data_IF_181290558612
#
_entry.id   IF_181290558612
#
_cell.length_a   1.000
_cell.length_b   1.000
_cell.length_c   1.000
_cell.angle_alpha   90.00
_cell.angle_beta   90.00
_cell.angle_gamma   90.00
#
_symmetry.space_group_name_H-M   'P 1'
#
loop_
_entity.id
_entity.type
_entity.pdbx_description
1 polymer ?
#
# COMPACT_ATOMS: atom_id res chain seq x y z
N UNK A 1 27.97 -40.64 -25.73
CA UNK A 1 28.60 -39.19 -25.39
C UNK A 1 27.58 -38.61 -25.65
N UNK A 2 26.50 -38.00 -25.63
CA UNK A 2 25.91 -36.79 -25.62
C UNK A 2 26.92 -35.36 -25.94
N UNK A 3 27.50 -34.99 -26.91
CA UNK A 3 27.65 -33.47 -26.87
C UNK A 3 27.01 -32.72 -26.75
N UNK A 4 26.81 -31.75 -25.86
CA UNK A 4 26.08 -30.49 -25.58
C UNK A 4 26.20 -29.57 -27.20
N UNK A 5 24.93 -29.41 -27.95
CA UNK A 5 25.14 -28.81 -29.10
C UNK A 5 25.18 -27.12 -28.71
N UNK A 6 25.01 -26.90 -27.80
CA UNK A 6 25.59 -25.31 -27.47
C UNK A 6 27.45 -25.01 -27.32
N UNK A 7 27.54 -26.22 -27.27
CA UNK A 7 29.48 -26.16 -27.29
C UNK A 7 29.96 -26.24 -28.43
N UNK A 8 29.00 -26.44 -29.37
CA UNK A 8 29.97 -26.27 -31.17
C UNK A 8 30.05 -25.09 -31.14
N UNK A 9 29.62 -24.02 -31.06
CA UNK A 9 30.13 -22.42 -31.47
C UNK A 9 30.61 -22.03 -29.88
N UNK A 10 32.23 -22.28 -29.76
CA UNK A 10 32.91 -21.32 -28.46
C UNK A 10 32.98 -20.11 -29.02
N UNK A 11 33.47 -19.43 -28.46
CA UNK A 11 33.49 -17.86 -28.66
C UNK A 11 35.18 -17.50 -29.54
N UNK A 12 36.06 -18.45 -29.50
CA UNK A 12 36.88 -18.39 -30.52
C UNK A 12 36.52 -18.88 -32.19
N UNK A 13 35.32 -19.57 -31.90
CA UNK A 13 35.01 -19.93 -33.64
C UNK A 13 34.56 -18.99 -34.44
N UNK A 14 34.76 -18.55 -35.67
CA UNK A 14 34.35 -18.16 -37.06
C UNK A 14 33.29 -19.07 -37.97
N UNK A 15 32.07 -18.33 -37.90
CA UNK A 15 31.43 -18.79 -38.18
C UNK A 15 31.08 -18.30 -39.36
N UNK A 16 31.35 -19.43 -41.04
CA UNK A 16 31.20 -19.15 -42.38
C UNK A 16 29.63 -19.66 -42.73
N UNK A 17 29.67 -18.80 -43.90
CA UNK A 17 28.21 -18.92 -44.64
C UNK A 17 28.52 -19.91 -45.84
N UNK A 18 27.59 -20.82 -46.07
CA UNK A 18 27.65 -21.75 -46.69
C UNK A 18 27.52 -20.98 -48.59
N UNK A 19 29.23 -21.76 -49.18
CA UNK A 19 28.81 -20.94 -50.83
C UNK A 19 27.35 -21.06 -51.39
N UNK A 20 27.13 -20.61 -52.26
CA UNK A 20 25.92 -20.45 -53.21
C UNK A 20 24.62 -20.66 -52.49
N UNK A 21 24.15 -20.20 -51.58
CA UNK A 21 22.93 -20.41 -50.73
C UNK A 21 21.75 -18.90 -51.49
N UNK A 22 20.60 -19.98 -51.94
CA UNK A 22 20.05 -18.58 -52.22
C UNK A 22 19.30 -18.02 -51.21
N UNK A 23 19.24 -16.95 -50.81
CA UNK A 23 18.59 -16.37 -49.54
C UNK A 23 16.68 -16.11 -50.14
N UNK A 24 16.47 -16.22 -51.17
CA UNK A 24 15.22 -16.10 -51.30
C UNK A 24 14.41 -17.51 -50.88
N UNK A 25 15.18 -18.67 -50.37
CA UNK A 25 14.70 -19.67 -50.66
C UNK A 25 14.39 -20.05 -49.40
N UNK A 26 15.24 -19.07 -47.54
CA UNK A 26 14.90 -19.77 -46.83
C UNK A 26 14.39 -18.84 -45.78
N UNK A 27 13.37 -19.06 -44.99
CA UNK A 27 12.54 -18.42 -44.25
C UNK A 27 13.42 -18.40 -42.63
N UNK A 28 13.99 -16.92 -42.59
CA UNK A 28 14.47 -16.30 -41.84
C UNK A 28 13.73 -15.30 -40.89
N UNK A 29 13.82 -16.00 -39.41
CA UNK A 29 13.05 -14.70 -38.52
C UNK A 29 13.58 -13.08 -38.17
N UNK A 30 13.35 -12.29 -38.18
CA UNK A 30 13.88 -10.72 -37.98
C UNK A 30 15.31 -10.62 -36.99
N UNK A 31 15.55 -11.70 -35.84
CA UNK A 31 16.64 -11.84 -34.88
C UNK A 31 17.67 -12.34 -35.67
N UNK A 32 17.26 -13.55 -36.27
CA UNK A 32 18.06 -14.43 -37.06
C UNK A 32 18.76 -13.85 -37.97
N UNK A 33 18.23 -12.93 -39.10
CA UNK A 33 18.55 -12.08 -40.35
C UNK A 33 19.27 -10.83 -39.35
N UNK A 34 19.20 -10.53 -38.26
CA UNK A 34 20.41 -9.28 -37.86
C UNK A 34 21.22 -9.71 -38.23
N UNK A 35 21.88 -11.16 -36.98
CA UNK A 35 22.85 -12.14 -36.87
C UNK A 35 23.57 -12.62 -38.45
N UNK A 36 22.58 -13.11 -39.20
CA UNK A 36 23.33 -12.80 -40.59
C UNK A 36 23.69 -11.97 -41.22
N UNK A 37 23.35 -11.01 -40.81
CA UNK A 37 24.26 -9.83 -41.71
C UNK A 37 25.60 -9.27 -41.17
N UNK A 38 25.73 -9.99 -40.15
CA UNK A 38 27.33 -9.95 -38.94
C UNK A 38 28.14 -10.93 -39.54
N UNK A 39 27.49 -12.03 -40.57
CA UNK A 39 27.98 -13.49 -40.64
C UNK A 39 29.13 -12.91 -41.78
N UNK A 40 30.41 -12.42 -41.82
CA UNK A 40 31.07 -11.91 -42.48
C UNK A 40 32.71 -12.99 -42.99
N UNK A 41 32.21 -14.31 -42.07
CA UNK A 41 33.42 -15.11 -42.37
C UNK A 41 34.58 -14.97 -41.97
N UNK A 42 35.08 -13.74 -40.55
CA UNK A 42 36.52 -13.33 -40.56
C UNK A 42 36.20 -13.11 -38.56
N UNK A 43 34.85 -12.62 -38.26
CA UNK A 43 34.54 -12.27 -37.03
C UNK A 43 33.98 -13.41 -36.14
N UNK A 44 34.75 -13.27 -34.79
CA UNK A 44 34.23 -14.79 -33.96
C UNK A 44 32.82 -14.48 -33.21
N UNK A 45 32.96 -15.63 -32.78
CA UNK A 45 31.18 -15.52 -31.55
C UNK A 45 31.37 -14.53 -30.85
N UNK A 46 32.42 -14.37 -29.78
CA UNK A 46 32.45 -13.52 -28.90
C UNK A 46 32.60 -12.15 -29.31
N UNK A 47 33.24 -11.63 -30.41
CA UNK A 47 33.04 -10.31 -31.10
C UNK A 47 31.74 -9.99 -31.71
N UNK A 48 31.06 -11.01 -32.48
CA UNK A 48 29.54 -11.52 -32.59
C UNK A 48 28.63 -10.62 -31.36
N UNK A 49 29.16 -11.45 -30.56
CA UNK A 49 27.93 -11.50 -29.64
C UNK A 49 28.64 -9.83 -28.62
N UNK A 50 29.07 -9.23 -28.62
CA UNK A 50 29.93 -7.85 -28.27
C UNK A 50 29.22 -6.85 -28.98
N UNK A 51 28.60 -7.28 -30.60
CA UNK A 51 28.42 -6.43 -31.29
C UNK A 51 27.13 -6.46 -31.41
N UNK A 52 26.49 -7.33 -30.77
CA UNK A 52 25.44 -7.44 -30.72
C UNK A 52 24.48 -7.01 -29.74
N UNK A 53 25.64 -7.00 -28.94
CA UNK A 53 24.72 -6.62 -27.59
C UNK A 53 24.24 -7.80 -26.68
N UNK A 54 24.83 -9.17 -27.37
CA UNK A 54 23.85 -10.69 -26.75
C UNK A 54 25.05 -11.40 -26.08
N UNK A 55 24.73 -12.13 -25.12
CA UNK A 55 25.77 -13.10 -24.17
C UNK A 55 26.37 -13.76 -25.45
N UNK A 56 27.45 -14.43 -25.98
CA UNK A 56 28.31 -15.65 -26.35
C UNK A 56 27.10 -16.57 -26.50
N UNK A 57 26.49 -17.28 -25.44
CA UNK A 57 25.76 -18.32 -25.83
C UNK A 57 24.34 -17.76 -26.32
N UNK A 58 24.12 -16.88 -26.73
CA UNK A 58 22.76 -16.24 -27.09
C UNK A 58 23.09 -16.17 -29.12
N UNK A 59 24.39 -15.75 -28.88
CA UNK A 59 24.59 -15.78 -30.46
C UNK A 59 24.94 -17.49 -30.91
N UNK A 60 25.28 -18.14 -29.84
CA UNK A 60 25.95 -19.39 -30.67
C UNK A 60 24.25 -20.20 -30.70
N UNK A 61 23.56 -19.50 -29.81
CA UNK A 61 22.22 -20.37 -29.74
C UNK A 61 21.49 -20.12 -31.46
N UNK A 62 21.41 -18.61 -32.01
CA UNK A 62 21.52 -17.99 -33.07
C UNK A 62 21.77 -18.82 -34.08
N UNK A 63 23.17 -18.71 -34.27
CA UNK A 63 24.20 -19.59 -35.23
C UNK A 63 23.66 -21.77 -35.60
N UNK A 64 23.47 -22.22 -34.30
CA UNK A 64 22.74 -23.57 -34.71
C UNK A 64 21.20 -23.17 -35.08
N UNK A 65 20.45 -21.97 -35.14
CA UNK A 65 19.24 -21.93 -35.65
C UNK A 65 19.42 -21.86 -37.00
N UNK A 66 20.57 -21.20 -37.83
CA UNK A 66 20.75 -20.98 -38.75
C UNK A 66 21.94 -21.79 -39.79
N UNK A 67 22.58 -22.60 -38.60
CA UNK A 67 22.67 -24.31 -39.36
C UNK A 67 21.70 -25.59 -39.85
N UNK A 68 21.29 -25.37 -38.61
CA UNK A 68 19.98 -26.14 -38.97
C UNK A 68 18.91 -25.44 -40.22
N UNK A 69 18.94 -24.59 -40.62
CA UNK A 69 18.04 -24.13 -41.95
C UNK A 69 19.23 -24.17 -43.06
N UNK A 70 20.40 -24.58 -43.14
CA UNK A 70 21.74 -24.61 -43.78
C UNK A 70 22.27 -23.69 -44.15
N UNK A 71 22.48 -22.98 -43.73
CA UNK A 71 23.02 -21.18 -43.80
C UNK A 71 24.35 -21.34 -43.56
N UNK A 72 24.86 -21.36 -42.43
CA UNK A 72 26.03 -21.55 -41.82
C UNK A 72 26.51 -22.98 -42.50
N UNK A 73 27.87 -23.26 -42.61
CA UNK A 73 29.18 -24.10 -42.51
C UNK A 73 28.77 -24.65 -41.00
N UNK A 74 28.52 -26.32 -40.91
CA UNK A 74 29.21 -26.38 -39.57
C UNK A 74 30.80 -26.64 -38.90
N UNK A 75 30.78 -26.54 -38.25
CA UNK A 75 32.37 -26.90 -37.51
C UNK A 75 32.90 -27.79 -37.76
N UNK A 76 34.19 -27.58 -38.53
CA UNK A 76 35.41 -28.45 -38.68
C UNK A 76 34.84 -30.05 -37.70
N UNK A 77 34.38 -31.41 -37.77
CA UNK A 77 34.44 -32.03 -37.14
C UNK A 77 33.45 -32.51 -36.13
N UNK A 78 32.44 -31.37 -36.39
CA UNK A 78 31.18 -31.47 -35.93
C UNK A 78 30.29 -32.58 -36.07
N UNK A 79 29.74 -33.67 -35.82
CA UNK A 79 28.92 -34.79 -36.47
C UNK A 79 27.01 -33.55 -36.61
N UNK A 80 26.72 -34.14 -37.80
CA UNK A 80 25.59 -33.40 -38.46
C UNK A 80 24.83 -33.49 -37.08
N UNK A 81 23.49 -32.21 -37.13
CA UNK A 81 22.54 -32.24 -36.32
C UNK A 81 21.27 -33.08 -36.43
N UNK A 82 21.07 -33.81 -35.24
CA UNK A 82 19.92 -34.81 -35.17
C UNK A 82 18.27 -34.10 -35.94
N UNK A 83 18.06 -34.85 -36.58
CA UNK A 83 16.56 -34.89 -37.12
C UNK A 83 15.52 -34.17 -36.60
N UNK A 84 15.27 -34.87 -35.62
CA UNK A 84 14.68 -34.21 -34.26
C UNK A 84 14.14 -33.02 -33.99
N UNK A 85 15.94 -32.35 -34.15
CA UNK A 85 15.83 -30.80 -33.64
C UNK A 85 15.53 -30.21 -34.46
N UNK A 86 15.73 -30.46 -36.60
CA UNK A 86 15.79 -30.07 -37.45
C UNK A 86 13.89 -29.61 -37.62
N UNK A 87 13.33 -31.04 -37.40
CA UNK A 87 11.82 -31.00 -37.14
C UNK A 87 11.06 -30.46 -36.37
N UNK A 88 11.78 -30.31 -34.60
CA UNK A 88 11.07 -29.27 -33.96
C UNK A 88 10.79 -27.70 -34.17
N UNK A 89 12.17 -27.58 -34.92
CA UNK A 89 12.01 -26.01 -35.04
C UNK A 89 11.27 -26.24 -36.38
N UNK A 90 11.44 -26.74 -37.30
CA UNK A 90 9.98 -27.01 -38.70
C UNK A 90 8.89 -27.05 -38.11
N UNK A 91 8.50 -27.25 -37.12
CA UNK A 91 7.08 -27.16 -36.54
C UNK A 91 6.87 -26.09 -36.21
N UNK A 92 7.29 -25.73 -35.25
CA UNK A 92 7.52 -24.58 -34.27
C UNK A 92 7.48 -22.85 -35.40
N UNK A 93 7.84 -23.66 -36.89
CA UNK A 93 7.57 -22.24 -37.99
C UNK A 93 6.30 -22.44 -38.75
N UNK A 94 5.73 -23.62 -38.96
CA UNK A 94 4.80 -23.78 -39.88
C UNK A 94 3.54 -23.38 -38.77
N UNK A 95 3.35 -23.58 -36.98
CA UNK A 95 2.62 -22.44 -36.17
C UNK A 95 2.79 -21.06 -36.43
N UNK A 96 3.88 -20.24 -37.00
CA UNK A 96 4.05 -19.29 -36.84
C UNK A 96 3.67 -18.49 -38.09
N UNK A 97 3.03 -18.85 -38.82
CA UNK A 97 2.77 -18.86 -40.59
C UNK A 97 1.20 -18.66 -40.39
N UNK A 98 0.62 -19.46 -40.13
CA UNK A 98 -1.14 -19.63 -40.35
C UNK A 98 -1.70 -19.56 -39.37
N UNK A 99 -1.50 -18.04 -38.71
CA UNK A 99 -2.48 -17.50 -37.66
C UNK A 99 -3.16 -16.24 -37.59
N UNK A 100 -3.57 -15.89 -38.28
CA UNK A 100 -4.36 -14.28 -38.64
C UNK A 100 -5.15 -14.32 -37.57
N UNK A 101 -5.10 -13.49 -36.67
CA UNK A 101 -5.73 -12.58 -35.43
C UNK A 101 -6.82 -13.05 -35.09
N UNK A 102 -7.05 -13.59 -34.23
CA UNK A 102 -7.51 -13.23 -33.21
C UNK A 102 -7.10 -13.38 -31.61
N UNK A 103 -6.29 -13.11 -31.10
CA UNK A 103 -5.55 -13.56 -29.55
C UNK A 103 -4.74 -12.49 -28.53
N UNK A 104 -5.31 -11.36 -28.59
CA UNK A 104 -4.65 -10.14 -27.74
C UNK A 104 -3.52 -10.27 -27.39
N UNK A 105 -2.79 -9.76 -28.51
CA UNK A 105 -1.46 -8.91 -28.34
C UNK A 105 -1.14 -8.09 -27.05
N UNK A 106 -1.05 -8.69 -25.74
CA UNK A 106 -0.07 -8.01 -24.90
C UNK A 106 1.20 -7.78 -25.01
N UNK A 107 0.79 -6.54 -25.59
CA UNK A 107 2.42 -5.31 -25.75
C UNK A 107 3.07 -6.01 -24.22
N UNK A 108 4.34 -6.29 -24.39
CA UNK A 108 5.74 -6.50 -23.14
C UNK A 108 5.99 -4.84 -23.48
N UNK A 109 4.93 -3.98 -23.13
CA UNK A 109 5.85 -3.12 -22.05
C UNK A 109 6.58 -2.90 -20.90
N UNK A 110 7.62 -2.49 -21.02
CA UNK A 110 8.59 -2.84 -19.86
C UNK A 110 8.02 -2.65 -18.84
N UNK A 111 7.64 -3.80 -17.60
CA UNK A 111 6.81 -4.00 -16.57
C UNK A 111 7.74 -3.90 -15.70
N UNK A 112 7.72 -2.25 -15.32
CA UNK A 112 8.61 -2.44 -14.11
C UNK A 112 7.60 -2.78 -12.84
N UNK A 113 8.26 -3.97 -12.20
CA UNK A 113 6.87 -4.72 -10.48
C UNK A 113 6.99 -3.82 -10.03
N UNK A 114 6.41 -2.43 -9.88
CA UNK A 114 5.85 -1.77 -8.93
C UNK A 114 5.18 -2.56 -7.80
N UNK A 115 6.21 -2.90 -7.03
CA UNK A 115 6.11 -3.31 -5.31
C UNK A 115 5.19 -2.61 -4.61
N UNK A 116 4.17 -3.07 -4.13
CA UNK A 116 3.52 -1.97 -3.02
C UNK A 116 3.94 -1.85 -1.67
N UNK A 117 3.78 -0.97 -0.88
CA UNK A 117 4.63 -1.04 0.40
C UNK A 117 3.54 -2.27 1.42
N UNK A 118 2.70 -3.00 1.28
CA UNK A 118 1.93 -3.84 1.51
C UNK A 118 2.67 -5.13 1.79
N UNK A 119 3.66 -5.44 0.12
CA UNK A 119 4.58 -6.50 -0.36
C UNK A 119 5.79 -6.62 0.04
N UNK A 120 6.33 -5.75 0.96
CA UNK A 120 7.66 -5.56 1.64
C UNK A 120 7.16 -6.38 3.77
N UNK A 121 5.94 -6.03 3.77
CA UNK A 121 4.98 -6.77 4.51
C UNK A 121 5.33 -8.09 4.98
N UNK A 122 6.17 -9.02 5.20
CA UNK A 122 5.54 -10.25 5.28
C UNK A 122 4.42 -10.82 6.67
N UNK A 123 3.61 -11.50 5.62
CA UNK A 123 2.17 -11.74 6.39
C UNK A 123 2.25 -13.28 6.47
N UNK A 124 1.52 -13.98 7.74
CA UNK A 124 1.43 -15.61 7.84
C UNK A 124 2.60 -15.84 8.36
N UNK A 125 2.91 -16.91 7.28
CA UNK A 125 4.61 -17.69 7.62
C UNK A 125 5.52 -16.37 7.44
N UNK A 126 5.64 -15.64 6.97
CA UNK A 126 6.67 -14.89 6.61
C UNK A 126 6.30 -13.75 7.76
N UNK A 127 5.70 -13.51 8.88
CA UNK A 127 5.09 -12.86 9.62
C UNK A 127 6.68 -12.15 10.55
N UNK A 128 6.93 -10.87 10.47
CA UNK A 128 7.74 -10.00 11.02
C UNK A 128 8.90 -10.22 10.49
N UNK A 129 8.76 -10.78 9.06
CA UNK A 129 9.98 -10.48 7.73
C UNK A 129 9.59 -9.59 6.65
N UNK A 130 10.83 -8.62 6.75
CA UNK A 130 11.05 -7.17 6.02
C UNK A 130 11.55 -7.41 4.66
N UNK A 131 11.09 -7.98 3.28
CA UNK A 131 11.38 -8.32 2.18
C UNK A 131 12.36 -7.00 1.44
N UNK A 132 13.34 -7.10 1.68
CA UNK A 132 14.43 -5.99 0.56
C UNK A 132 13.62 -5.67 -0.97
N UNK A 133 13.19 -4.66 -0.96
CA UNK A 133 12.51 -4.06 -2.13
C UNK A 133 13.21 -4.16 -3.34
N UNK A 134 14.71 -3.72 -3.66
CA UNK A 134 15.53 -4.32 -5.00
C UNK A 134 15.51 -5.72 -5.58
N UNK A 135 15.46 -6.45 -5.10
CA UNK A 135 15.32 -7.77 -5.60
C UNK A 135 13.23 -7.94 -5.92
N UNK A 136 13.07 -7.59 -5.42
CA UNK A 136 10.90 -7.67 -5.73
C UNK A 136 11.19 -6.85 -6.99
N UNK A 137 11.57 -5.75 -6.98
CA UNK A 137 11.18 -4.46 -7.97
C UNK A 137 12.09 -5.17 -9.42
N UNK A 138 13.08 -6.22 -9.38
CA UNK A 138 13.95 -6.77 -10.29
C UNK A 138 12.94 -7.47 -11.41
N UNK A 139 13.39 -6.89 -12.92
CA UNK A 139 12.57 -7.96 -14.22
C UNK A 139 13.18 -9.27 -13.92
N UNK A 140 12.11 -10.05 -13.46
CA UNK A 140 12.74 -11.37 -13.37
C UNK A 140 11.47 -12.02 -13.72
N UNK A 141 11.80 -13.49 -14.34
CA UNK A 141 10.82 -14.40 -14.89
C UNK A 141 10.12 -15.02 -13.72
N UNK A 142 10.43 -15.22 -12.50
CA UNK A 142 10.14 -15.57 -11.66
C UNK A 142 8.66 -14.77 -10.64
N UNK A 143 7.77 -15.84 -10.24
CA UNK A 143 6.71 -15.41 -9.41
C UNK A 143 7.12 -14.54 -8.30
N UNK A 144 6.38 -13.78 -8.06
CA UNK A 144 6.30 -12.82 -6.66
C UNK A 144 6.08 -13.68 -5.30
N UNK A 145 5.53 -14.70 -5.35
CA UNK A 145 5.59 -15.65 -3.96
C UNK A 145 6.92 -16.38 -3.97
N UNK A 146 7.08 -16.94 -5.31
CA UNK A 146 8.54 -17.33 -5.27
C UNK A 146 9.54 -16.71 -5.00
N UNK A 147 9.99 -15.42 -5.36
CA UNK A 147 11.18 -14.53 -5.06
C UNK A 147 10.80 -14.39 -3.75
N UNK A 148 9.60 -14.14 -2.74
CA UNK A 148 9.47 -13.99 -1.50
C UNK A 148 9.78 -15.09 -0.86
N UNK A 149 9.43 -16.47 -1.08
CA UNK A 149 10.26 -17.47 -0.53
C UNK A 149 11.16 -17.72 -0.49
N UNK A 150 11.82 -17.47 -1.76
CA UNK A 150 13.34 -17.11 -1.83
C UNK A 150 14.35 -16.64 -0.71
N UNK A 151 13.61 -15.23 -0.89
CA UNK A 151 14.46 -14.28 0.18
C UNK A 151 14.28 -14.56 1.69
N UNK A 152 12.94 -14.90 1.84
CA UNK A 152 12.71 -15.73 3.24
C UNK A 152 13.65 -16.95 3.64
N UNK A 153 13.55 -17.26 2.98
CA UNK A 153 14.57 -18.97 3.28
C UNK A 153 16.04 -18.66 3.18
N UNK A 154 16.99 -17.78 2.66
CA UNK A 154 17.61 -17.00 2.37
C UNK A 154 18.15 -16.55 3.79
N UNK A 155 17.60 -15.48 4.11
CA UNK A 155 17.65 -14.92 5.14
C UNK A 155 17.82 -15.84 6.29
N UNK A 156 16.84 -16.78 6.42
CA UNK A 156 17.17 -17.38 7.58
C UNK A 156 17.76 -18.80 7.51
N UNK A 157 17.90 -19.64 6.38
CA UNK A 157 18.65 -21.24 6.42
C UNK A 157 19.62 -21.03 6.96
N UNK A 158 20.40 -20.43 7.34
CA UNK A 158 21.41 -21.16 9.13
C UNK A 158 20.48 -20.97 10.30
N UNK A 159 20.03 -21.05 10.76
CA UNK A 159 19.24 -21.12 12.05
C UNK A 159 17.72 -21.70 12.04
N UNK A 160 17.64 -22.66 10.61
CA UNK A 160 16.40 -23.04 10.81
C UNK A 160 16.62 -24.40 10.62
N UNK A 161 15.96 -25.00 11.71
CA UNK A 161 15.83 -26.55 11.76
C UNK A 161 15.50 -26.91 10.36
N UNK A 162 16.09 -28.32 9.36
CA UNK A 162 15.99 -29.51 8.74
C UNK A 162 14.48 -29.44 8.55
N UNK A 163 13.54 -29.53 9.06
CA UNK A 163 12.41 -29.95 9.57
C UNK A 163 11.50 -28.28 8.75
N UNK A 164 12.22 -27.62 9.02
CA UNK A 164 11.84 -26.04 8.95
C UNK A 164 12.00 -25.50 7.23
N UNK A 165 13.12 -25.95 7.00
CA UNK A 165 13.60 -25.91 5.58
C UNK A 165 12.66 -26.99 4.65
N UNK A 166 12.15 -27.95 4.78
CA UNK A 166 11.04 -28.45 3.78
C UNK A 166 9.75 -28.25 4.88
N UNK A 167 9.25 -27.45 5.22
CA UNK A 167 8.10 -26.96 5.54
C UNK A 167 7.30 -28.06 6.53
N UNK A 168 7.85 -28.88 7.19
CA UNK A 168 7.56 -29.72 7.54
C UNK A 168 7.37 -29.63 9.57
N UNK A 169 6.17 -30.29 9.78
CA UNK A 169 5.94 -30.02 10.96
C UNK A 169 7.02 -31.58 11.83
N UNK A 170 7.49 -31.58 12.97
CA UNK A 170 8.51 -32.46 13.84
C UNK A 170 7.65 -34.00 13.23
N UNK A 171 6.29 -33.96 13.71
CA UNK A 171 5.66 -35.48 13.96
C UNK A 171 4.99 -35.22 12.12
N UNK A 172 5.93 -35.28 11.10
CA UNK A 172 5.38 -35.63 10.08
C UNK A 172 5.93 -36.81 9.48
N UNK A 173 4.68 -38.00 9.02
CA UNK A 173 5.49 -39.06 8.73
C UNK A 173 5.90 -39.29 7.43
N UNK A 174 6.46 -40.20 7.29
CA UNK A 174 7.68 -40.71 6.17
C UNK A 174 7.07 -40.32 4.57
N UNK A 175 6.01 -40.62 4.37
CA UNK A 175 5.23 -40.61 3.31
C UNK A 175 5.47 -39.01 3.13
N UNK A 176 5.25 -38.39 3.77
CA UNK A 176 4.87 -36.93 3.92
C UNK A 176 5.95 -36.00 4.28
N UNK A 177 7.43 -36.48 4.63
CA UNK A 177 8.68 -36.13 4.37
C UNK A 177 8.97 -36.01 3.06
N UNK A 178 8.91 -37.33 2.54
CA UNK A 178 9.23 -37.67 0.90
C UNK A 178 9.04 -37.03 0.05
N UNK A 179 7.30 -36.62 -0.15
CA UNK A 179 6.54 -35.83 -1.37
C UNK A 179 7.09 -34.47 -0.97
N UNK A 180 6.63 -33.68 0.76
CA UNK A 180 7.59 -32.69 0.60
C UNK A 180 8.80 -32.18 0.12
N UNK A 181 9.54 -33.13 0.22
CA UNK A 181 11.14 -33.01 -0.08
C UNK A 181 11.42 -32.92 -1.32
N UNK A 182 10.74 -34.28 -2.43
CA UNK A 182 10.80 -33.68 -3.56
C UNK A 182 10.24 -33.00 -4.24
N UNK A 183 8.69 -32.26 -3.52
CA UNK A 183 8.22 -31.28 -3.95
C UNK A 183 9.12 -29.64 -4.06
N UNK A 184 9.70 -29.26 -2.80
CA UNK A 184 10.74 -28.28 -2.57
C UNK A 184 12.00 -28.78 -3.35
N UNK A 185 12.51 -29.48 -3.49
CA UNK A 185 14.04 -29.80 -4.39
C UNK A 185 13.85 -29.41 -6.18
N UNK A 186 12.24 -29.39 -6.59
CA UNK A 186 11.85 -29.35 -7.71
C UNK A 186 11.90 -27.87 -7.63
N UNK A 187 10.98 -27.36 -7.13
CA UNK A 187 11.10 -25.74 -6.84
C UNK A 187 11.83 -25.11 -7.07
N UNK A 188 13.45 -25.77 -6.34
CA UNK A 188 14.86 -24.86 -6.48
C UNK A 188 15.60 -25.58 -7.29
N UNK A 189 15.14 -26.39 -8.40
CA UNK A 189 16.31 -27.02 -8.87
C UNK A 189 16.53 -25.88 -10.06
N UNK A 190 17.83 -25.70 -10.27
CA UNK A 190 18.33 -24.62 -11.14
C UNK A 190 18.31 -25.14 -12.20
N UNK A 191 18.03 -26.46 -13.09
CA UNK A 191 17.33 -27.06 -14.19
C UNK A 191 16.12 -26.21 -14.88
N UNK A 192 15.24 -26.05 -13.76
CA UNK A 192 13.44 -25.39 -13.50
C UNK A 192 13.59 -24.34 -14.38
N UNK A 193 14.79 -23.47 -14.14
CA UNK A 193 14.88 -22.08 -14.41
C UNK A 193 16.02 -21.81 -15.40
N UNK A 194 16.43 -22.75 -15.85
CA UNK A 194 16.97 -23.06 -17.54
C UNK A 194 16.83 -22.23 -18.33
N UNK A 195 17.49 -21.32 -18.43
CA UNK A 195 17.09 -20.20 -20.30
C UNK A 195 15.87 -19.47 -19.78
N UNK A 196 15.72 -18.74 -18.49
CA UNK A 196 14.72 -18.40 -17.80
C UNK A 196 15.63 -16.88 -17.39
N UNK A 197 15.24 -15.89 -17.51
CA UNK A 197 16.07 -14.02 -16.69
C UNK A 197 14.94 -14.12 -15.20
N UNK A 198 16.45 -14.86 -14.60
CA UNK A 198 16.24 -14.98 -12.44
C UNK A 198 16.94 -14.59 -12.22
N UNK A 199 17.99 -12.98 -12.74
CA UNK A 199 18.59 -12.00 -12.07
C UNK A 199 19.27 -12.68 -11.12
N UNK A 200 18.85 -11.57 -9.90
CA UNK A 200 20.01 -11.84 -8.48
C UNK A 200 19.58 -13.14 -7.67
N UNK A 201 18.77 -13.88 -8.46
CA UNK A 201 17.84 -14.79 -7.76
C UNK A 201 19.13 -16.22 -8.17
N UNK A 202 19.87 -16.31 -9.09
CA UNK A 202 20.22 -17.46 -9.60
C UNK A 202 21.17 -17.58 -8.56
N UNK A 203 22.39 -17.04 -7.81
CA UNK A 203 23.32 -17.48 -6.35
C UNK A 203 22.02 -17.77 -5.85
N UNK A 204 21.30 -17.60 -5.36
CA UNK A 204 20.35 -17.58 -3.98
C UNK A 204 19.42 -19.25 -4.31
N UNK A 205 19.11 -19.34 -5.66
CA UNK A 205 18.68 -20.84 -5.81
C UNK A 205 19.46 -21.96 -5.77
N UNK A 206 20.93 -21.63 -5.64
CA UNK A 206 22.18 -22.52 -5.89
C UNK A 206 22.35 -23.17 -4.44
N UNK A 207 22.15 -22.04 -3.68
CA UNK A 207 22.21 -22.12 -1.88
C UNK A 207 20.98 -22.63 -1.34
N UNK A 208 19.63 -22.34 -2.11
CA UNK A 208 18.92 -23.27 -1.19
C UNK A 208 18.39 -24.19 -1.51
N UNK A 209 18.92 -24.65 -3.29
CA UNK A 209 18.77 -25.99 -3.64
C UNK A 209 19.80 -27.10 -2.82
N UNK A 210 21.12 -26.64 -2.63
CA UNK A 210 21.91 -27.31 -1.64
C UNK A 210 21.62 -27.70 -0.29
N UNK A 211 21.54 -26.70 0.31
CA UNK A 211 20.26 -27.14 1.70
C UNK A 211 19.14 -27.53 1.85
N UNK A 212 18.62 -27.21 1.08
CA UNK A 212 17.11 -28.39 0.88
C UNK A 212 17.27 -29.97 0.44
N UNK A 213 18.74 -29.87 -0.23
CA UNK A 213 18.68 -31.56 -0.54
C UNK A 213 20.09 -31.98 0.93
N UNK A 214 20.43 -31.28 1.56
CA UNK A 214 21.03 -31.25 2.75
C UNK A 214 20.19 -32.06 4.03
N UNK A 215 19.28 -31.01 3.83
CA UNK A 215 18.38 -31.25 4.73
C UNK A 215 17.24 -32.77 4.70
N UNK A 216 17.05 -33.01 3.17
CA UNK A 216 16.01 -33.92 2.43
C UNK A 216 16.95 -34.95 2.76
N UNK A 217 18.45 -35.14 2.61
CA UNK A 217 19.24 -36.32 3.01
C UNK A 217 19.12 -36.98 4.75
N UNK A 218 19.62 -35.48 5.68
CA UNK A 218 19.02 -36.01 7.04
C UNK A 218 17.55 -36.44 7.02
N UNK A 219 16.53 -36.21 6.67
CA UNK A 219 14.84 -36.91 7.14
C UNK A 219 14.67 -37.40 6.35
N UNK A 220 15.26 -37.97 5.00
CA UNK A 220 14.90 -39.36 4.67
C UNK A 220 15.55 -40.74 5.45
N UNK A 221 16.90 -40.44 5.80
CA UNK A 221 17.43 -41.05 6.93
C UNK A 221 16.82 -41.43 8.45
N UNK A 222 16.25 -42.76 8.63
CA UNK A 222 15.56 -42.42 9.68
C UNK A 222 15.85 -42.26 10.69
N UNK A 223 17.22 -43.30 11.11
CA UNK A 223 18.38 -43.47 12.26
C UNK A 223 18.55 -41.40 12.49
N UNK A 224 19.19 -40.34 11.46
CA UNK A 224 19.61 -39.63 12.16
C UNK A 224 18.22 -38.48 11.81
N UNK A 225 17.30 -38.97 11.53
CA UNK A 225 15.88 -38.38 11.65
C UNK A 225 15.54 -38.44 13.09
N UNK A 226 15.79 -39.43 13.64
CA UNK A 226 15.26 -39.74 15.15
C UNK A 226 16.29 -39.08 16.08
N UNK A 227 17.38 -39.34 16.16
CA UNK A 227 18.38 -38.35 16.46
C UNK A 227 18.25 -36.90 16.50
N UNK A 228 17.66 -36.12 15.41
CA UNK A 228 17.67 -34.65 15.25
C UNK A 228 16.21 -34.32 15.70
N UNK A 229 15.10 -35.92 16.18
CA UNK A 229 14.10 -35.41 16.97
C UNK A 229 14.08 -34.75 18.41
N UNK A 230 15.32 -36.02 18.53
CA UNK A 230 15.61 -36.36 20.18
C UNK A 230 16.06 -34.36 20.54
N UNK A 231 17.24 -34.42 19.70
CA UNK A 231 18.08 -33.10 19.61
C UNK A 231 17.36 -31.87 19.79
N UNK A 232 16.14 -32.14 19.02
CA UNK A 232 15.43 -30.85 18.76
C UNK A 232 14.21 -30.54 19.71
N UNK A 233 13.79 -31.59 20.36
CA UNK A 233 13.07 -31.71 21.58
C UNK A 233 13.54 -31.58 22.41
N UNK A 234 14.81 -31.66 22.98
CA UNK A 234 15.53 -31.18 24.46
C UNK A 234 15.10 -31.21 25.82
N UNK A 235 13.63 -31.70 25.48
CA UNK A 235 12.93 -32.68 26.90
C UNK A 235 11.75 -33.42 26.22
N UNK A 236 11.86 -34.70 27.19
CA UNK A 236 10.70 -35.21 27.83
C UNK A 236 10.65 -36.48 27.54
N UNK A 237 11.42 -37.44 28.38
CA UNK A 237 11.34 -38.60 28.70
C UNK A 237 9.62 -38.15 29.56
N UNK A 238 9.64 -37.43 29.94
CA UNK A 238 8.28 -37.13 31.26
C UNK A 238 7.08 -36.80 30.02
N UNK A 239 6.83 -36.01 28.91
CA UNK A 239 5.75 -36.23 28.22
C UNK A 239 5.42 -37.71 27.47
N UNK A 240 5.86 -38.61 27.39
CA UNK A 240 5.54 -39.86 27.01
C UNK A 240 4.81 -40.66 28.05
N UNK A 241 5.02 -40.18 29.52
CA UNK A 241 4.59 -40.51 30.92
C UNK A 241 2.62 -39.58 30.74
N UNK A 242 2.87 -38.57 30.43
CA UNK A 242 1.55 -37.81 30.52
C UNK A 242 0.60 -38.41 29.57
N UNK A 243 0.86 -39.12 28.95
CA UNK A 243 0.20 -40.00 27.88
C UNK A 243 -0.46 -41.40 28.33
N UNK A 244 0.32 -41.54 29.44
CA UNK A 244 -0.69 -43.05 30.23
C UNK A 244 -1.05 -42.72 31.52
N UNK A 245 -1.34 -41.53 31.34
CA UNK A 245 -2.31 -40.92 32.34
C UNK A 245 -4.04 -41.28 32.35
N UNK A 246 -4.78 -41.18 33.35
CA UNK A 246 -6.05 -41.68 33.50
C UNK A 246 -6.77 -39.73 32.50
N UNK A 247 -7.61 -40.08 32.16
CA UNK A 247 -8.49 -38.21 31.14
C UNK A 247 -8.62 -37.51 32.42
N UNK A 248 -9.26 -38.01 33.41
CA UNK A 248 -9.75 -37.26 34.49
C UNK A 248 -8.51 -36.23 35.29
N UNK A 249 -7.30 -36.65 35.24
CA UNK A 249 -6.13 -36.22 35.50
C UNK A 249 -5.34 -35.41 34.47
N UNK A 250 -5.32 -35.84 33.27
CA UNK A 250 -5.22 -34.70 32.23
C UNK A 250 -6.01 -33.59 32.56
N UNK A 251 -7.64 -33.99 32.22
CA UNK A 251 -8.20 -32.73 32.05
C UNK A 251 -8.01 -31.55 33.53
N UNK A 252 -8.10 -32.72 34.77
CA UNK A 252 -8.38 -31.64 35.66
C UNK A 252 -6.33 -30.73 35.71
N UNK A 253 -5.49 -31.22 35.23
CA UNK A 253 -4.15 -30.56 35.30
C UNK A 253 -4.01 -29.47 33.66
N UNK A 254 -4.50 -29.87 32.83
CA UNK A 254 -5.28 -28.61 31.69
C UNK A 254 -6.22 -27.57 32.20
N UNK A 255 -7.58 -27.70 33.09
CA UNK A 255 -7.82 -26.96 33.55
C UNK A 255 -7.49 -26.02 34.51
N UNK A 256 -6.12 -26.58 35.09
CA UNK A 256 -5.45 -26.29 35.99
C UNK A 256 -4.48 -25.05 35.31
N UNK A 257 -3.68 -25.59 34.37
CA UNK A 257 -3.03 -24.81 33.89
C UNK A 257 -3.42 -23.70 32.76
N UNK A 258 -5.15 -23.79 32.18
CA UNK A 258 -5.52 -22.49 31.92
C UNK A 258 -5.91 -21.86 33.07
N UNK A 259 -6.52 -21.82 34.12
CA UNK A 259 -6.66 -21.27 35.40
C UNK A 259 -5.18 -20.09 35.44
N UNK A 260 -4.21 -21.12 35.25
CA UNK A 260 -3.24 -20.27 35.80
C UNK A 260 -2.55 -19.54 34.01
N UNK A 261 -2.78 -19.63 33.44
CA UNK A 261 -2.48 -19.10 31.91
C UNK A 261 -3.45 -17.95 32.19
N UNK A 262 -4.49 -18.06 32.27
CA UNK A 262 -5.89 -17.23 32.28
C UNK A 262 -5.72 -15.89 33.35
N UNK A 263 -5.15 -16.72 34.75
CA UNK A 263 -4.42 -15.38 36.09
C UNK A 263 -3.04 -14.86 35.07
N UNK A 264 -2.34 -15.15 34.50
CA UNK A 264 -0.72 -14.65 34.08
C UNK A 264 -1.80 -13.74 32.80
N UNK A 265 -2.66 -13.96 32.21
CA UNK A 265 -3.38 -13.00 31.18
C UNK A 265 -3.65 -12.10 31.54
N UNK A 266 -4.80 -12.28 32.79
CA UNK A 266 -5.39 -10.88 33.48
C UNK A 266 -3.80 -10.33 33.95
N UNK A 267 -3.08 -10.29 34.45
CA UNK A 267 -2.12 -10.34 35.28
C UNK A 267 -1.02 -8.76 34.28
N UNK A 268 -1.11 -9.81 32.86
CA UNK A 268 -0.15 -9.03 31.43
C UNK A 268 -0.84 -8.24 31.20
N UNK A 269 -2.73 -8.36 31.29
CA UNK A 269 -3.52 -7.04 30.90
C UNK A 269 -3.55 -5.91 32.12
N UNK A 270 -3.54 -6.08 33.23
CA UNK A 270 -3.19 -5.32 34.15
C UNK A 270 -1.53 -4.46 34.19
N UNK A 271 -0.91 -5.12 33.63
CA UNK A 271 0.12 -4.71 33.37
C UNK A 271 0.34 -3.81 32.28
N UNK A 272 -0.23 -4.32 31.33
CA UNK A 272 -0.18 -3.11 29.81
C UNK A 272 -0.64 -1.95 30.31
N UNK A 273 0.10 -1.31 29.47
CA UNK A 273 -0.05 0.14 29.36
C UNK A 273 -0.91 0.70 28.97
N UNK A 274 -2.00 0.00 27.69
CA UNK A 274 -3.04 0.34 27.37
C UNK A 274 -4.20 0.50 28.46
N UNK A 275 -4.49 -0.55 29.16
CA UNK A 275 -5.57 -0.52 30.37
C UNK A 275 -4.76 0.59 31.24
N UNK A 276 -3.61 0.72 31.74
CA UNK A 276 -3.16 1.80 32.84
C UNK A 276 -4.29 3.53 31.79
N UNK A 277 -4.20 3.68 30.85
CA UNK A 277 -4.10 4.48 29.25
C UNK A 277 -5.65 4.83 29.79
N UNK A 278 -6.21 4.01 29.66
CA UNK A 278 -8.02 3.67 29.44
C UNK A 278 -8.17 4.52 30.56
N UNK A 279 -7.85 3.78 31.79
CA UNK A 279 -8.07 3.89 33.32
C UNK A 279 -7.81 5.58 33.00
N UNK A 280 -6.35 6.46 33.01
CA UNK A 280 -6.28 7.53 33.25
C UNK A 280 -7.64 8.74 32.39
N UNK A 281 -7.69 7.68 31.20
CA UNK A 281 -8.97 8.46 30.56
C UNK A 281 -9.59 8.90 30.85
N UNK A 282 -10.49 7.79 31.73
CA UNK A 282 -11.92 7.55 32.33
C UNK A 282 -11.79 8.49 33.68
N UNK A 283 -10.64 8.91 34.31
CA UNK A 283 -10.47 9.82 35.62
C UNK A 283 -10.62 11.28 35.15
N UNK A 284 -9.82 11.44 33.88
CA UNK A 284 -9.79 12.79 33.43
C UNK A 284 -11.44 12.91 32.62
N UNK A 285 -11.84 12.44 32.12
CA UNK A 285 -13.42 12.66 31.74
C UNK A 285 -14.09 12.54 32.70
N UNK A 286 -14.00 12.13 33.80
CA UNK A 286 -14.99 11.89 35.17
C UNK A 286 -14.73 13.57 35.76
N UNK A 287 -13.49 14.00 35.76
CA UNK A 287 -13.48 15.41 36.48
C UNK A 287 -13.85 16.43 35.00
N UNK A 288 -13.39 16.17 34.09
CA UNK A 288 -14.68 17.12 32.90
C UNK A 288 -15.89 17.20 33.34
N UNK A 289 -16.33 16.12 33.30
CA UNK A 289 -18.07 16.20 33.93
C UNK A 289 -18.09 16.99 35.43
N UNK A 290 -16.96 17.00 36.31
CA UNK A 290 -17.58 17.97 37.35
C UNK A 290 -17.25 19.43 36.79
N UNK A 291 -16.14 19.63 35.96
CA UNK A 291 -15.68 21.05 35.28
C UNK A 291 -17.82 21.60 34.46
N UNK A 292 -17.91 20.48 34.01
CA UNK A 292 -19.37 20.72 33.40
C UNK A 292 -20.53 20.76 34.40
N UNK A 293 -20.25 20.43 35.65
CA UNK A 293 -21.23 20.79 36.45
C UNK A 293 -21.14 22.02 36.84
N UNK A 294 -20.23 22.52 37.34
CA UNK A 294 -19.80 23.78 37.47
C UNK A 294 -19.74 24.99 36.63
N UNK A 295 -20.21 24.55 35.54
CA UNK A 295 -20.36 25.31 33.98
C UNK A 295 -18.84 25.97 33.74
N UNK A 296 -17.86 25.52 34.30
CA UNK A 296 -16.60 25.85 33.47
C UNK A 296 -15.85 25.16 32.37
N UNK A 297 -16.64 25.48 31.76
CA UNK A 297 -16.59 24.55 29.84
C UNK A 297 -14.86 24.81 29.37
N UNK A 298 -13.95 25.93 29.31
CA UNK A 298 -13.19 25.53 29.32
C UNK A 298 -12.08 24.88 29.62
N UNK A 299 -12.10 24.33 31.03
CA UNK A 299 -11.40 23.55 31.79
C UNK A 299 -12.06 22.45 31.57
N UNK A 300 -13.14 21.78 31.19
CA UNK A 300 -13.88 20.82 30.85
C UNK A 300 -13.55 20.12 29.43
N UNK A 301 -13.37 20.97 28.57
CA UNK A 301 -12.80 20.75 27.28
C UNK A 301 -11.48 20.52 27.58
N UNK A 302 -10.59 20.99 28.00
CA UNK A 302 -8.86 20.97 28.13
C UNK A 302 -8.57 19.19 28.60
N UNK A 303 -10.01 19.31 29.89
CA UNK A 303 -9.61 18.10 30.29
C UNK A 303 -10.33 16.71 29.42
N UNK A 304 -11.34 16.84 28.54
CA UNK A 304 -11.49 16.10 27.71
C UNK A 304 -10.62 15.60 26.91
N UNK A 305 -9.61 16.85 26.23
CA UNK A 305 -8.46 16.70 24.71
C UNK A 305 -7.84 15.68 25.88
N UNK A 306 -7.46 15.96 27.05
CA UNK A 306 -6.26 15.22 27.97
C UNK A 306 -6.89 13.76 28.02
N UNK A 307 -8.10 13.50 28.12
CA UNK A 307 -8.62 12.13 28.19
C UNK A 307 -8.51 11.40 26.25
N UNK A 308 -9.11 12.17 25.48
CA UNK A 308 -8.97 12.06 23.57
C UNK A 308 -7.32 11.41 23.65
N UNK A 309 -6.09 11.97 24.08
CA UNK A 309 -5.12 11.73 24.39
C UNK A 309 -4.30 10.11 24.64
N UNK A 310 -4.94 9.43 25.40
CA UNK A 310 -5.01 8.67 26.24
C UNK A 310 -5.46 7.56 25.41
N UNK A 311 -7.09 7.84 25.49
CA UNK A 311 -7.51 7.00 24.44
C UNK A 311 -8.20 7.45 23.08
N UNK A 312 -7.71 7.32 21.97
CA UNK A 312 -7.92 8.12 20.48
C UNK A 312 -9.50 7.40 19.93
N UNK A 313 -9.51 5.93 20.65
CA UNK A 313 -10.76 5.63 19.92
C UNK A 313 -11.82 5.38 20.26
N UNK A 314 -12.20 6.29 21.32
CA UNK A 314 -13.69 5.99 21.82
C UNK A 314 -14.08 7.36 21.25
N UNK A 315 -15.27 6.95 20.81
CA UNK A 315 -16.10 7.93 19.93
C UNK A 315 -16.99 9.13 20.89
N UNK A 316 -16.93 8.68 22.32
CA UNK A 316 -17.24 9.37 23.08
C UNK A 316 -16.71 10.69 23.35
N UNK A 317 -15.71 10.55 23.59
CA UNK A 317 -14.41 11.73 23.54
C UNK A 317 -14.67 12.68 22.32
N UNK A 318 -14.41 12.44 21.30
CA UNK A 318 -14.56 13.17 20.36
C UNK A 318 -15.58 14.37 19.74
N UNK A 319 -16.98 13.27 20.57
CA UNK A 319 -18.16 14.07 20.55
C UNK A 319 -18.33 15.08 21.74
N UNK A 320 -17.86 14.61 22.68
CA UNK A 320 -18.02 15.17 23.92
C UNK A 320 -17.11 16.63 24.07
N UNK A 321 -15.59 16.23 23.52
CA UNK A 321 -15.14 17.43 22.49
C UNK A 321 -15.65 18.63 21.98
N UNK A 322 -16.35 18.52 21.32
CA UNK A 322 -17.02 19.63 20.12
C UNK A 322 -17.77 19.91 21.23
N UNK A 323 -18.73 19.08 21.79
CA UNK A 323 -20.16 19.87 22.53
C UNK A 323 -19.49 20.72 23.67
N UNK A 324 -18.45 20.73 24.11
CA UNK A 324 -17.42 21.27 24.79
C UNK A 324 -16.47 22.72 24.16
N UNK A 325 -16.00 22.06 23.13
CA UNK A 325 -15.54 22.85 22.14
C UNK A 325 -16.53 24.47 22.08
N UNK A 326 -17.69 23.82 21.53
CA UNK A 326 -18.61 24.71 20.82
C UNK A 326 -19.30 25.73 22.79
N UNK A 327 -19.76 24.79 23.97
CA UNK A 327 -20.09 25.85 24.76
C UNK A 327 -18.95 26.32 25.49
N UNK A 328 -17.77 26.22 25.28
CA UNK A 328 -16.76 27.15 25.84
C UNK A 328 -16.20 28.28 24.95
N UNK A 329 -16.68 28.35 23.45
CA UNK A 329 -16.76 29.08 22.46
C UNK A 329 -17.38 30.05 23.01
N UNK A 330 -19.03 29.96 23.18
CA UNK A 330 -20.09 30.44 23.55
C UNK A 330 -19.81 31.90 25.13
N UNK A 331 -18.99 30.68 25.93
CA UNK A 331 -19.20 31.26 27.54
C UNK A 331 -18.14 32.06 27.23
N UNK A 332 -16.98 31.93 26.60
CA UNK A 332 -16.09 32.80 26.46
C UNK A 332 -16.37 33.77 25.74
N UNK A 333 -17.22 33.61 24.71
CA UNK A 333 -17.84 35.53 24.12
C UNK A 333 -19.12 35.82 24.57
N UNK A 334 -19.71 35.38 25.65
CA UNK A 334 -20.80 35.87 26.40
C UNK A 334 -20.12 37.22 27.03
N UNK A 335 -19.16 37.56 27.18
CA UNK A 335 -18.74 38.76 27.88
C UNK A 335 -18.86 40.17 26.86
N UNK A 336 -18.38 39.55 25.56
CA UNK A 336 -18.28 40.50 24.38
C UNK A 336 -19.29 41.06 24.17
N UNK A 337 -20.50 39.40 24.07
CA UNK A 337 -21.85 40.27 23.51
C UNK A 337 -22.34 41.12 24.59
N UNK A 338 -22.34 40.57 25.56
CA UNK A 338 -23.02 42.04 27.02
C UNK A 338 -22.33 43.44 26.25
N UNK A 339 -21.05 43.04 26.51
CA UNK A 339 -20.77 44.73 26.33
C UNK A 339 -21.12 45.28 25.22
N UNK A 340 -21.49 44.26 24.04
CA UNK A 340 -21.52 45.10 22.85
C UNK A 340 -23.57 45.04 22.91
N UNK A 341 -24.01 44.93 23.50
CA UNK A 341 -25.42 44.91 23.72
C UNK A 341 -25.55 46.10 24.96
N UNK A 342 -24.97 46.24 25.74
CA UNK A 342 -24.42 47.32 26.73
C UNK A 342 -24.33 48.87 25.56
N UNK A 343 -23.11 48.59 25.02
CA UNK A 343 -22.83 49.41 24.16
C UNK A 343 -23.87 50.13 22.86
N UNK A 344 -24.32 49.04 22.59
CA UNK A 344 -26.35 49.33 21.82
C UNK A 344 -26.94 50.44 21.95
N UNK A 345 -27.67 49.74 23.70
CA UNK A 345 -28.21 50.70 24.41
C UNK A 345 -27.90 52.02 24.64
N UNK A 346 -26.59 51.92 24.62
CA UNK A 346 -26.16 53.50 24.91
C UNK A 346 -25.67 54.41 23.73
N UNK A 347 -26.00 53.83 22.41
CA UNK A 347 -25.91 54.68 21.33
C UNK A 347 -24.37 54.40 21.03
N UNK A 348 -23.54 54.03 21.72
CA UNK A 348 -21.97 53.46 21.44
C UNK A 348 -22.13 52.43 20.20
N UNK A 349 -22.36 53.13 18.85
CA UNK A 349 -22.22 51.88 18.05
C UNK A 349 -20.60 51.66 17.53
N UNK A 350 -19.48 52.15 17.55
CA UNK A 350 -18.52 51.72 17.27
C UNK A 350 -17.54 50.90 18.50
N UNK A 351 -17.81 50.87 19.49
CA UNK A 351 -17.82 50.05 20.60
C UNK A 351 -18.51 49.08 20.69
N UNK A 352 -19.89 48.83 20.15
CA UNK A 352 -20.61 47.96 19.66
C UNK A 352 -19.95 46.66 19.02
N UNK A 353 -19.74 47.67 17.76
CA UNK A 353 -19.10 46.78 16.80
C UNK A 353 -17.85 46.40 16.75
N UNK A 354 -16.85 46.71 17.30
CA UNK A 354 -15.39 46.04 18.15
C UNK A 354 -15.81 44.93 19.00
N UNK A 355 -16.93 45.26 20.03
CA UNK A 355 -16.86 44.27 21.00
C UNK A 355 -18.16 42.92 19.99
N UNK A 356 -19.07 43.02 19.10
CA UNK A 356 -19.44 42.12 18.06
C UNK A 356 -17.97 41.08 17.41
N UNK A 357 -17.53 41.74 16.79
CA UNK A 357 -15.94 41.49 16.33
C UNK A 357 -15.20 40.28 17.07
N UNK A 358 -15.01 41.00 17.93
CA UNK A 358 -14.09 40.45 19.05
C UNK A 358 -15.27 39.12 19.16
N UNK A 359 -16.33 38.58 19.54
CA UNK A 359 -17.32 37.65 19.76
C UNK A 359 -17.32 36.85 18.73
N UNK A 360 -17.68 37.23 17.46
CA UNK A 360 -17.51 36.40 15.74
C UNK A 360 -16.00 35.87 15.89
N UNK A 361 -15.35 36.62 15.95
CA UNK A 361 -13.51 35.65 16.03
C UNK A 361 -14.08 34.31 16.95
N UNK A 362 -14.37 34.42 18.32
CA UNK A 362 -14.23 33.62 19.36
C UNK A 362 -15.23 32.45 18.74
N UNK A 363 -16.33 32.90 18.55
CA UNK A 363 -17.51 31.70 18.00
C UNK A 363 -17.71 32.04 16.34
N UNK A 364 -16.81 30.97 15.51
CA UNK A 364 -16.75 30.98 14.35
C UNK A 364 -18.45 30.18 13.94
N UNK A 365 -18.95 29.52 14.80
CA UNK A 365 -20.10 28.74 14.55
C UNK A 365 -21.63 29.59 14.46
N UNK A 366 -21.65 30.79 14.97
CA UNK A 366 -22.75 32.03 15.38
C UNK A 366 -22.23 32.94 14.55
N UNK A 367 -22.95 32.95 13.26
CA UNK A 367 -22.50 33.71 12.17
C UNK A 367 -23.19 35.39 12.68
N UNK A 368 -24.08 35.50 13.29
CA UNK A 368 -25.05 36.51 14.41
C UNK A 368 -24.16 37.53 14.22
N UNK A 369 -22.97 37.27 14.94
CA UNK A 369 -22.30 37.84 15.51
C UNK A 369 -21.52 38.80 14.55
N UNK A 370 -21.49 38.68 13.15
CA UNK A 370 -20.79 39.18 12.26
C UNK A 370 -21.77 40.39 11.54
N UNK A 371 -23.41 39.63 11.23
CA UNK A 371 -24.64 40.58 10.96
C UNK A 371 -24.74 41.80 11.92
N UNK A 372 -24.88 40.95 13.33
CA UNK A 372 -24.81 42.60 14.17
C UNK A 372 -23.52 43.35 14.44
N UNK A 373 -22.20 42.73 13.92
CA UNK A 373 -21.00 43.95 14.02
C UNK A 373 -21.04 44.66 12.38
N UNK A 374 -21.97 44.05 11.59
CA UNK A 374 -21.97 44.50 10.23
C UNK A 374 -23.15 45.87 10.42
N UNK A 375 -24.65 45.46 11.19
CA UNK A 375 -25.20 46.93 11.47
C UNK A 375 -24.92 47.91 12.07
N UNK A 376 -23.87 47.34 13.15
CA UNK A 376 -23.84 48.40 14.37
C UNK A 376 -22.54 49.13 13.20
N UNK A 377 -21.78 49.41 12.62
CA UNK A 377 -20.84 49.24 11.23
C UNK A 377 -21.45 50.08 10.66
N UNK A 378 -22.52 49.86 9.73
CA UNK A 378 -23.96 50.72 8.86
C UNK A 378 -24.30 51.92 9.61
N UNK A 379 -24.40 51.58 11.37
CA UNK A 379 -24.89 53.19 11.42
C UNK A 379 -24.28 54.25 11.65
N UNK A 380 -23.40 53.75 12.47
CA UNK A 380 -22.02 54.76 12.21
C UNK A 380 -21.26 55.56 11.26
N UNK A 381 -21.58 54.71 10.35
CA UNK A 381 -21.53 55.20 8.65
C UNK A 381 -20.21 56.00 8.02
N UNK A 382 -19.05 55.74 9.18
CA UNK A 382 -17.86 55.89 8.77
C UNK A 382 -17.45 55.07 7.41
N UNK A 383 -17.45 53.26 7.65
CA UNK A 383 -17.11 52.66 6.37
C UNK A 383 -17.90 51.78 5.97
N UNK A 384 -18.51 52.17 4.81
CA UNK A 384 -19.73 50.71 4.31
C UNK A 384 -19.22 49.80 3.51
N UNK A 385 -18.15 49.46 2.92
CA UNK A 385 -17.20 48.90 2.25
C UNK A 385 -17.11 47.86 3.50
N UNK A 386 -16.23 48.08 4.69
CA UNK A 386 -16.37 47.63 5.77
C UNK A 386 -17.19 46.69 6.45
N UNK A 387 -18.75 47.32 6.61
CA UNK A 387 -20.09 46.72 6.43
C UNK A 387 -20.41 45.73 5.87
N UNK A 388 -19.95 46.20 4.97
CA UNK A 388 -20.78 45.06 3.56
C UNK A 388 -19.47 43.95 3.71
N UNK A 389 -18.37 43.85 3.70
CA UNK A 389 -16.91 42.81 3.65
C UNK A 389 -17.54 41.61 5.65
N UNK A 390 -18.04 43.06 6.39
CA UNK A 390 -18.74 41.74 7.70
C UNK A 390 -19.96 40.97 7.68
N UNK A 391 -20.96 42.32 6.53
CA UNK A 391 -22.29 41.29 6.42
C UNK A 391 -21.77 39.82 5.49
N UNK A 392 -20.83 40.51 4.23
CA UNK A 392 -20.49 39.16 3.85
C UNK A 392 -20.28 37.61 3.93
N UNK A 393 -19.04 38.12 5.56
CA UNK A 393 -18.45 36.81 6.04
C UNK A 393 -20.08 36.32 7.11
N UNK A 394 -21.02 36.80 7.56
CA UNK A 394 -22.35 35.47 8.08
C UNK A 394 -22.68 35.43 6.75
N UNK A 395 -23.15 36.08 5.42
CA UNK A 395 -23.68 35.03 4.78
C UNK A 395 -22.93 34.09 4.24
N UNK A 396 -21.50 33.99 3.87
CA UNK A 396 -20.58 33.12 3.88
C UNK A 396 -20.62 31.80 4.69
N UNK A 397 -20.89 31.68 5.63
CA UNK A 397 -21.56 30.90 6.66
C UNK A 397 -22.68 30.43 6.30
N UNK A 398 -23.52 30.90 6.22
CA UNK A 398 -25.17 30.67 5.98
C UNK A 398 -25.95 31.64 4.59
N UNK A 399 -25.51 31.09 4.20
CA UNK A 399 -26.31 32.04 2.76
C UNK A 399 -27.83 31.91 2.59
N UNK A 400 -28.59 30.64 2.67
CA UNK A 400 -29.94 30.92 2.68
C UNK A 400 -30.44 31.84 4.18
N UNK A 401 -29.98 32.39 4.74
CA UNK A 401 -30.48 33.28 5.75
C UNK A 401 -30.84 34.30 5.41
N UNK A 402 -32.37 34.93 5.06
CA UNK A 402 -32.96 35.98 4.55
C UNK A 402 -32.41 37.21 5.06
N UNK A 403 -32.59 37.05 6.88
CA UNK A 403 -32.25 37.98 7.73
C UNK A 403 -30.20 38.28 7.44
N UNK A 404 -29.31 38.01 7.25
CA UNK A 404 -28.47 38.08 6.57
C UNK A 404 -28.25 39.12 5.00
N UNK A 405 -28.95 38.46 4.93
CA UNK A 405 -29.19 39.21 3.27
C UNK A 405 -30.05 40.58 3.47
N UNK A 406 -31.09 40.89 4.00
CA UNK A 406 -31.43 41.94 4.75
C UNK A 406 -30.67 42.45 5.66
N UNK A 407 -29.49 42.54 6.50
CA UNK A 407 -28.57 43.34 6.54
C UNK A 407 -27.62 43.62 5.49
N UNK A 408 -27.29 43.00 4.88
CA UNK A 408 -26.62 43.13 3.43
C UNK A 408 -27.17 44.13 2.20
N UNK A 409 -28.55 44.27 2.38
CA UNK A 409 -29.20 44.72 1.23
C UNK A 409 -29.15 46.44 1.78
N UNK A 410 -29.73 46.61 3.52
CA UNK A 410 -29.88 47.57 4.14
C UNK A 410 -28.47 48.22 3.55
N UNK A 411 -27.33 47.53 3.81
CA UNK A 411 -25.40 48.50 4.04
C UNK A 411 -25.56 48.86 2.29
N UNK A 412 -25.95 48.04 1.55
CA UNK A 412 -25.60 48.11 -0.14
C UNK A 412 -26.32 49.44 -0.78
N UNK A 413 -28.19 49.47 0.19
CA UNK A 413 -29.14 50.77 0.12
C UNK A 413 -28.94 51.51 0.67
N UNK A 414 -27.65 52.20 1.65
CA UNK A 414 -26.82 52.95 2.23
C UNK A 414 -25.69 53.43 1.56
N UNK A 415 -25.12 52.57 0.68
CA UNK A 415 -23.90 52.76 0.19
C UNK A 415 -24.45 53.26 -1.40
N UNK A 416 -25.39 53.25 -1.68
CA UNK A 416 -26.23 53.72 -3.31
C UNK A 416 -25.31 52.53 -4.25
N UNK A 417 -25.52 51.57 -3.95
CA UNK A 417 -25.31 50.15 -4.96
C UNK A 417 -26.07 49.73 -5.56
N UNK A 418 -27.17 50.38 -6.19
CA UNK A 418 -28.28 49.88 -6.65
C UNK A 418 -28.25 48.87 -7.04
N UNK A 419 -27.35 48.14 -8.03
CA UNK A 419 -27.22 47.46 -8.69
C UNK A 419 -27.00 45.62 -8.04
N UNK A 420 -25.76 45.67 -7.48
CA UNK A 420 -26.34 44.96 -5.92
C UNK A 420 -27.49 44.23 -5.07
N UNK A 421 -27.69 45.60 -4.48
CA UNK A 421 -28.45 45.59 -3.73
C UNK A 421 -30.12 44.85 -4.67
N UNK A 422 -30.00 45.01 -5.32
CA UNK A 422 -30.83 44.61 -6.52
C UNK A 422 -30.92 42.95 -6.59
N UNK A 423 -29.99 42.42 -6.80
CA UNK A 423 -29.35 40.86 -6.84
C UNK A 423 -29.69 40.08 -5.25
N UNK A 424 -29.40 41.26 -4.69
CA UNK A 424 -29.49 40.31 -3.08
C UNK A 424 -31.13 40.29 -2.87
N UNK A 425 -31.66 41.94 -3.05
CA UNK A 425 -33.85 41.60 -2.56
C UNK A 425 -33.99 40.53 -3.58
N UNK A 426 -33.95 40.06 -4.92
CA UNK A 426 -34.14 38.97 -5.87
C UNK A 426 -33.92 37.86 -5.15
N UNK A 427 -32.85 37.55 -4.36
CA UNK A 427 -32.00 36.48 -3.77
C UNK A 427 -33.30 36.24 -2.73
N UNK A 428 -33.29 37.39 -1.59
CA UNK A 428 -34.21 37.07 -0.72
C UNK A 428 -35.82 36.66 -1.34
N UNK A 429 -36.61 37.48 -1.98
CA UNK A 429 -37.62 37.51 -2.58
C UNK A 429 -37.59 35.69 -3.43
N UNK A 430 -36.96 34.88 -3.37
CA UNK A 430 -37.01 33.16 -3.75
C UNK A 430 -36.54 32.81 -2.82
N UNK A 431 -36.50 33.09 -1.40
CA UNK A 431 -36.22 32.37 -0.59
C UNK A 431 -37.14 32.52 0.37
N UNK A 432 -37.70 33.90 0.67
CA UNK A 432 -38.96 34.40 1.30
C UNK A 432 -40.12 34.82 0.03
N UNK A 433 -40.66 34.22 -0.73
CA UNK A 433 -41.87 35.15 -1.72
C UNK A 433 -42.86 35.80 -0.75
N UNK A 434 -43.08 35.74 0.31
CA UNK A 434 -44.36 36.53 1.12
C UNK A 434 -43.68 37.91 1.87
N UNK A 435 -42.25 38.05 1.20
CA UNK A 435 -41.81 39.31 2.29
C UNK A 435 -42.39 40.77 1.29
N UNK A 436 -43.40 41.04 1.35
CA UNK A 436 -43.78 41.98 0.56
C UNK A 436 -43.43 43.50 0.93
N UNK A 437 -42.38 43.67 1.92
CA UNK A 437 -41.51 44.86 2.00
C UNK A 437 -40.36 44.98 1.22
N UNK A 438 -40.15 43.35 0.74
CA UNK A 438 -38.71 43.29 -0.30
C UNK A 438 -39.34 43.37 -1.54
N UNK A 439 -40.58 43.36 -1.89
CA UNK A 439 -41.23 43.24 -3.36
C UNK A 439 -41.53 44.74 -3.32
N UNK A 440 -41.54 45.80 -2.77
CA UNK A 440 -42.25 47.07 -2.97
C UNK A 440 -40.72 47.83 -2.94
N UNK A 441 -39.80 47.46 -2.03
CA UNK A 441 -38.09 47.47 -2.32
C UNK A 441 -37.11 47.25 -4.36
N UNK A 442 -37.92 46.17 -4.48
CA UNK A 442 -37.65 45.76 -5.94
C UNK A 442 -38.77 46.60 -7.15
N UNK A 443 -39.96 47.17 -6.72
CA UNK A 443 -40.78 47.38 -7.54
C UNK A 443 -40.18 49.23 -7.64
N UNK A 444 -39.87 49.58 -6.38
CA UNK A 444 -39.07 51.08 -6.35
C UNK A 444 -38.27 51.27 -7.31
N UNK A 445 -37.23 50.27 -7.32
CA UNK A 445 -35.47 50.38 -8.15
C UNK A 445 -35.89 50.19 -9.32
N UNK A 446 -37.15 49.65 -9.95
CA UNK A 446 -37.24 49.46 -11.44
C UNK A 446 -37.67 51.00 -12.14
N UNK A 447 -38.39 51.61 -11.36
CA UNK A 447 -38.17 53.27 -12.34
C UNK A 447 -37.50 53.81 -11.84
#
# INVERSE_FOLDING_TARGET
MSVDPALRYSGDFVPRLKPNLDLNSVVIGAEDHFLFSRLDGRTTVRQIASLVGKSPMHVAAGQLRLEARGVILAPDGAEQLPDSLVQKQAIADAEGASGDRQGSRKKFAKRINKVSEADLIGVGRFEGFMFPRGPLEEICALEINVRKEMLFLDARIEDMSPFKVIDLPLSADDGRIMRQADKKLRMFHPDTYFGQEVGSFGPIILRLYNKVREAADLLLDPEKRSELRTQLLGVSAEEIKEEELPQEVREARQKERERISAGLRHRRLKKNPMFANIGRAKTLYQEAMKFVENKEFAKAHNAIMAAKTFDPRNPLYTEMEERMRVRASDHRSEPHVKAAEFAMNVGRWDQAEAAFKNAAKICAHRPEYWARAAECCCRVGEDLQEAANLAQKAIDIAPDNTEFLRVMLNILDTAGMDAKARNIAEQIGRLDPAASDIQERLKKKRR
#
